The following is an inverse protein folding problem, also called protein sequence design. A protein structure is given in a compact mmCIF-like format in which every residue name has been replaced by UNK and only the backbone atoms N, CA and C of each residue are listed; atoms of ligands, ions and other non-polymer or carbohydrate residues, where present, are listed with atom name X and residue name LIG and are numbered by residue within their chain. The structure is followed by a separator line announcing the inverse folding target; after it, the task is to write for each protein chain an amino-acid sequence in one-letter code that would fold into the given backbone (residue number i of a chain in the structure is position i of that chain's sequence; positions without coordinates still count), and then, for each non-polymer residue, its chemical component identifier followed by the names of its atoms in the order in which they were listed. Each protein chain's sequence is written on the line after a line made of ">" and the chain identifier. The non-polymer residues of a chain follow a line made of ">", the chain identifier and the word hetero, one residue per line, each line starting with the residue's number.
data_IF_665329854124
#
_entry.id   IF_665329854124
#
_cell.length_a   1.000
_cell.length_b   1.000
_cell.length_c   1.000
_cell.angle_alpha   90.00
_cell.angle_beta   90.00
_cell.angle_gamma   90.00
#
_symmetry.space_group_name_H-M   'P 1'
#
loop_
_entity.id
_entity.type
_entity.pdbx_description
1 polymer ?
#
# COMPACT_ATOMS: atom_id res chain seq x y z
N UNK A 1 1.95 -14.09 -11.46
CA UNK A 1 1.92 -12.86 -11.02
C UNK A 1 1.10 -11.73 -11.86
N UNK A 2 0.99 -11.66 -13.40
CA UNK A 2 0.10 -11.10 -14.05
C UNK A 2 -1.40 -10.66 -13.64
N UNK A 3 -1.99 -11.35 -12.57
CA UNK A 3 -3.40 -11.05 -11.98
C UNK A 3 -3.33 -10.41 -10.82
N UNK A 4 -2.22 -10.72 -10.05
CA UNK A 4 -1.84 -9.84 -9.14
C UNK A 4 -1.28 -8.40 -9.26
N UNK A 5 -0.55 -7.94 -10.69
CA UNK A 5 -0.33 -6.75 -10.59
C UNK A 5 -1.40 -5.94 -11.14
N UNK A 6 -2.57 -6.49 -11.84
CA UNK A 6 -3.95 -5.69 -12.21
C UNK A 6 -4.84 -5.67 -11.14
N UNK A 7 -4.62 -6.66 -10.20
CA UNK A 7 -5.31 -6.06 -8.90
C UNK A 7 -4.88 -5.40 -8.21
N UNK A 8 -3.76 -4.88 -8.00
CA UNK A 8 -2.64 -4.11 -7.40
C UNK A 8 -2.81 -2.38 -8.05
N UNK A 9 -2.97 -2.37 -9.39
CA UNK A 9 -3.26 -1.46 -10.56
C UNK A 9 -4.79 -0.58 -10.15
N UNK A 10 -5.99 -1.86 -10.10
CA UNK A 10 -7.24 -1.08 -9.86
C UNK A 10 -7.04 -1.29 -8.71
N UNK A 11 -6.61 -1.26 -7.60
CA UNK A 11 -7.06 -0.97 -6.45
C UNK A 11 -6.52 -0.05 -6.01
N UNK A 12 -4.99 0.68 -6.55
CA UNK A 12 -4.41 2.00 -6.07
C UNK A 12 -4.97 2.69 -6.70
N UNK A 13 -5.27 2.46 -8.23
CA UNK A 13 -5.41 3.03 -9.04
C UNK A 13 -4.21 4.09 -9.67
N UNK A 14 -3.35 3.04 -10.33
CA UNK A 14 -1.63 3.27 -11.03
C UNK A 14 -1.64 2.64 -12.08
N UNK A 15 -1.47 3.50 -13.28
CA UNK A 15 -1.49 2.96 -14.56
C UNK A 15 -0.26 2.27 -14.82
N UNK A 16 1.12 1.80 -13.91
CA UNK A 16 2.34 1.20 -14.03
C UNK A 16 2.82 0.81 -12.22
N UNK A 17 3.32 -0.20 -12.56
CA UNK A 17 3.94 -0.59 -11.22
C UNK A 17 5.82 -0.93 -11.59
N UNK A 18 6.41 -0.90 -10.55
CA UNK A 18 7.79 -1.12 -10.37
C UNK A 18 7.96 -2.23 -10.14
N UNK A 19 8.40 -3.66 -10.84
CA UNK A 19 8.22 -5.00 -10.24
C UNK A 19 9.81 -5.58 -10.40
N UNK A 20 10.43 -6.28 -9.63
CA UNK A 20 11.00 -7.33 -9.89
C UNK A 20 10.71 -8.61 -9.38
N UNK A 21 11.52 -9.61 -10.46
CA UNK A 21 11.27 -10.33 -10.48
C UNK A 21 11.88 -11.43 -10.42
N UNK A 22 11.83 -12.94 -9.21
CA UNK A 22 13.15 -13.82 -8.93
C UNK A 22 12.94 -14.68 -9.95
N UNK A 23 14.46 -15.29 -10.80
CA UNK A 23 14.63 -16.39 -11.70
C UNK A 23 14.37 -17.93 -10.77
N UNK A 24 14.44 -17.82 -9.81
CA UNK A 24 14.14 -18.80 -9.06
C UNK A 24 12.81 -19.87 -9.13
N UNK A 25 12.30 -19.70 -9.63
CA UNK A 25 10.82 -20.39 -10.46
C UNK A 25 10.23 -19.75 -11.26
N UNK A 26 10.13 -19.01 -12.44
CA UNK A 26 9.78 -18.23 -13.51
C UNK A 26 8.36 -19.08 -14.04
N UNK A 27 7.33 -19.28 -13.50
CA UNK A 27 6.09 -20.30 -13.66
C UNK A 27 5.56 -20.44 -12.56
N UNK A 28 5.86 -20.24 -11.44
CA UNK A 28 5.16 -20.37 -10.25
C UNK A 28 3.58 -19.38 -9.43
N UNK A 29 2.54 -19.89 -9.48
CA UNK A 29 1.69 -19.29 -9.16
C UNK A 29 1.64 -18.56 -7.70
N UNK A 30 1.60 -17.27 -7.51
CA UNK A 30 1.81 -16.79 -5.80
C UNK A 30 0.95 -17.21 -4.92
N UNK A 31 0.77 -17.78 -4.12
CA UNK A 31 0.01 -18.33 -3.07
C UNK A 31 0.62 -17.38 -1.94
N UNK A 32 1.29 -16.74 -1.62
CA UNK A 32 2.04 -15.83 0.05
C UNK A 32 2.46 -14.61 -0.77
N UNK A 33 1.29 -13.60 -0.03
CA UNK A 33 2.25 -11.92 0.23
C UNK A 33 2.35 -10.98 1.10
N UNK A 34 3.84 -11.10 1.39
CA UNK A 34 3.73 -10.06 2.51
C UNK A 34 3.90 -8.40 1.83
N UNK A 35 3.05 -7.99 2.65
CA UNK A 35 2.73 -6.10 2.58
C UNK A 35 2.71 -5.35 3.56
N UNK A 36 3.59 -4.24 3.09
CA UNK A 36 3.50 -3.38 4.70
C UNK A 36 3.61 -1.86 3.31
N UNK A 37 2.59 -0.58 3.94
CA UNK A 37 2.35 0.54 2.94
C UNK A 37 3.37 1.53 4.01
N UNK A 38 3.76 2.16 2.84
CA UNK A 38 5.14 3.01 2.87
C UNK A 38 6.88 2.24 2.49
N UNK A 39 7.12 2.71 3.35
CA UNK A 39 8.47 1.85 3.28
C UNK A 39 9.07 1.09 3.94
N UNK A 40 8.30 -0.47 3.61
CA UNK A 40 8.39 -1.52 3.87
C UNK A 40 9.50 -2.20 3.87
N UNK A 41 10.90 -2.39 3.02
CA UNK A 41 11.97 -2.85 2.59
C UNK A 41 12.47 -3.47 4.05
N UNK A 42 12.71 -2.88 5.49
CA UNK A 42 12.97 -3.43 6.81
C UNK A 42 12.27 -3.70 6.84
N UNK A 43 10.86 -3.95 7.05
CA UNK A 43 9.86 -4.90 7.51
C UNK A 43 9.69 -5.93 7.00
N UNK A 44 9.87 -6.18 5.81
CA UNK A 44 9.59 -7.29 5.07
C UNK A 44 11.13 -8.30 4.30
N UNK A 45 11.94 -7.70 4.62
CA UNK A 45 12.82 -8.49 4.62
C UNK A 45 13.30 -9.57 5.75
N UNK A 46 13.61 -11.03 5.06
CA UNK A 46 13.45 -11.70 5.46
C UNK A 46 12.05 -12.91 6.02
N UNK A 47 10.78 -12.09 5.56
CA UNK A 47 9.21 -12.53 5.49
C UNK A 47 9.68 -13.82 4.53
N UNK A 48 8.84 -14.93 4.97
CA UNK A 48 8.59 -16.06 3.95
C UNK A 48 7.29 -15.88 3.13
N UNK A 49 7.01 -15.39 1.87
CA UNK A 49 5.98 -14.64 1.15
C UNK A 49 6.74 -15.47 -0.15
N UNK A 50 6.01 -15.07 -1.33
CA UNK A 50 6.93 -15.03 -2.41
C UNK A 50 6.63 -13.61 -3.15
N UNK A 51 6.12 -13.30 -2.54
CA UNK A 51 6.22 -11.40 -3.06
C UNK A 51 6.06 -10.49 -1.88
N UNK A 52 6.86 -9.60 -2.06
CA UNK A 52 6.56 -8.24 -0.93
C UNK A 52 6.39 -7.08 -1.69
N UNK A 53 5.33 -6.46 -1.49
CA UNK A 53 4.37 -5.83 -1.70
C UNK A 53 4.59 -4.40 -0.74
N UNK A 54 4.87 -3.59 -1.48
CA UNK A 54 5.09 -1.99 -0.30
C UNK A 54 5.45 -0.97 -1.08
N UNK A 55 5.30 0.73 -0.90
CA UNK A 55 5.16 1.36 -1.56
C UNK A 55 7.19 1.81 -1.95
N UNK A 56 8.22 0.96 -1.06
CA UNK A 56 9.18 1.04 -1.34
C UNK A 56 10.06 0.44 -0.82
N UNK A 57 11.52 0.30 -1.06
CA UNK A 57 12.51 -0.61 -1.00
C UNK A 57 13.89 -0.04 -1.58
N UNK A 58 14.94 0.12 -1.14
CA UNK A 58 15.86 0.57 -1.86
C UNK A 58 16.52 -0.41 -2.51
N UNK A 59 17.72 -0.15 -3.99
CA UNK A 59 18.31 -0.72 -4.66
C UNK A 59 18.72 -2.30 -3.91
N UNK A 60 19.50 -2.43 -2.70
CA UNK A 60 20.18 -3.41 -2.01
C UNK A 60 19.01 -4.12 -1.45
N UNK A 61 17.77 -3.48 -0.80
CA UNK A 61 16.78 -4.33 -0.62
C UNK A 61 16.02 -5.09 -1.39
N UNK A 62 16.04 -4.12 -2.51
CA UNK A 62 15.42 -5.06 -3.67
C UNK A 62 15.76 -6.18 -4.17
N UNK A 63 17.33 -6.40 -4.61
CA UNK A 63 18.56 -7.43 -4.70
C UNK A 63 18.36 -8.48 -4.07
N UNK A 64 18.66 -8.12 -2.67
CA UNK A 64 18.75 -9.18 -1.49
C UNK A 64 17.65 -10.15 -1.60
N UNK A 65 16.07 -9.42 -1.73
CA UNK A 65 14.94 -9.72 -2.10
C UNK A 65 14.66 -11.35 -3.07
N UNK A 66 15.56 -10.32 -4.76
CA UNK A 66 15.20 -11.03 -5.53
C UNK A 66 16.02 -12.35 -5.30
N UNK A 67 17.36 -12.02 -4.53
CA UNK A 67 18.30 -13.38 -4.39
C UNK A 67 17.82 -14.44 -4.09
N UNK A 68 16.93 -13.75 -3.06
CA UNK A 68 16.59 -15.11 -1.97
C UNK A 68 14.77 -15.53 -2.04
N UNK A 69 14.87 -15.57 -3.93
CA UNK A 69 14.07 -16.03 -4.52
C UNK A 69 12.30 -15.34 -4.37
N UNK A 70 12.66 -14.48 -3.86
CA UNK A 70 11.02 -13.03 -3.60
C UNK A 70 11.08 -12.95 -4.90
N UNK A 71 9.95 -12.31 -4.84
CA UNK A 71 9.28 -11.09 -6.03
C UNK A 71 8.92 -9.83 -5.32
N UNK A 72 9.12 -8.59 -6.02
CA UNK A 72 8.90 -7.05 -5.37
C UNK A 72 8.07 -6.92 -6.40
N UNK A 73 7.08 -5.81 -5.26
CA UNK A 73 6.24 -5.21 -6.59
C UNK A 73 6.46 -3.74 -5.79
N UNK A 74 6.71 -2.77 -6.11
CA UNK A 74 6.75 -1.12 -5.67
C UNK A 74 5.62 -0.17 -6.32
N UNK A 75 4.97 0.47 -5.38
CA UNK A 75 3.75 1.34 -5.80
C UNK A 75 4.35 2.72 -5.32
N UNK A 76 5.10 3.24 -4.79
CA UNK A 76 5.57 4.59 -4.22
C UNK A 76 4.90 4.95 -3.07
N UNK A 77 5.29 4.90 -2.01
CA UNK A 77 4.51 5.66 -0.51
C UNK A 77 3.53 6.29 -0.25
N UNK A 78 3.69 7.43 -0.65
CA UNK A 78 2.25 7.52 -0.88
C UNK A 78 1.13 7.21 -1.35
N UNK A 79 1.30 6.41 -2.84
CA UNK A 79 0.37 5.41 -3.14
C UNK A 79 -0.33 4.37 -2.29
N UNK A 80 0.62 3.85 -1.67
CA UNK A 80 0.19 2.61 -0.84
C UNK A 80 -0.59 3.12 0.44
N UNK A 81 -0.25 4.59 0.84
CA UNK A 81 -0.82 5.04 2.15
C UNK A 81 -2.43 5.75 2.26
N UNK A 82 -2.08 6.59 1.04
CA UNK A 82 -3.27 7.64 1.16
C UNK A 82 -5.06 6.98 0.70
N UNK A 83 -5.02 5.40 0.25
CA UNK A 83 -6.14 5.20 0.23
C UNK A 83 -6.77 4.71 1.58
N UNK A 84 -5.97 4.66 2.13
CA UNK A 84 -6.58 4.72 3.78
C UNK A 84 -7.36 5.78 3.89
N UNK A 85 -7.43 7.07 3.74
CA UNK A 85 -7.73 7.91 4.36
C UNK A 85 -9.37 8.03 4.29
N UNK A 86 -9.55 7.50 3.01
CA UNK A 86 -11.35 7.46 2.72
C UNK A 86 -11.51 6.54 4.03
N UNK A 87 -11.01 5.48 4.76
CA UNK A 87 -11.41 4.84 5.84
C UNK A 87 -11.60 5.24 6.63
N UNK A 88 -10.29 6.03 6.76
CA UNK A 88 -10.07 6.44 8.08
C UNK A 88 -11.77 7.58 7.96
N UNK A 89 -11.77 8.39 7.36
CA UNK A 89 -13.13 9.52 7.03
C UNK A 89 -13.85 8.42 7.39
N UNK A 90 -14.39 7.74 7.11
CA UNK A 90 -15.68 6.89 7.69
C UNK A 90 -15.16 6.47 8.82
N UNK A 91 -14.85 6.09 9.42
CA UNK A 91 -14.49 5.40 10.44
C UNK A 91 -14.48 6.76 11.66
N UNK A 92 -13.95 7.74 11.42
CA UNK A 92 -14.33 8.66 12.42
C UNK A 92 -15.29 9.34 12.29
N UNK A 93 -15.75 9.66 10.94
CA UNK A 93 -17.80 9.78 11.16
C UNK A 93 -18.70 9.32 12.01
N UNK A 94 -18.45 7.74 11.36
CA UNK A 94 -19.23 6.61 12.28
C UNK A 94 -18.72 6.79 14.04
N UNK A 95 -17.54 7.19 14.73
CA UNK A 95 -17.40 7.53 15.96
C UNK A 95 -17.75 8.36 16.11
N UNK A 96 -17.74 9.45 15.46
CA UNK A 96 -18.51 10.55 16.23
C UNK A 96 -20.04 10.96 16.05
N UNK A 97 -20.41 10.22 15.03
CA UNK A 97 -22.25 9.90 15.37
C UNK A 97 -22.68 9.43 16.75
N UNK A 98 -21.73 8.31 17.20
CA UNK A 98 -22.20 7.34 18.31
C UNK A 98 -22.36 8.08 19.37
N UNK A 99 -21.16 9.31 19.65
CA UNK A 99 -21.30 9.87 20.65
C UNK A 99 -22.90 10.89 21.35
N UNK A 100 -22.47 10.67 22.92
CA UNK A 100 -23.82 10.85 23.30
C UNK A 100 -23.36 12.43 24.21
N UNK A 101 -24.55 12.78 25.09
CA UNK A 101 -24.22 14.00 25.95
C UNK A 101 -23.85 15.30 25.24
N UNK A 102 -23.06 15.82 25.70
CA UNK A 102 -22.43 16.94 25.22
C UNK A 102 -21.52 16.72 24.27
N UNK A 103 -20.88 15.70 24.21
CA UNK A 103 -19.65 15.71 22.74
C UNK A 103 -20.36 15.36 21.48
N UNK A 104 -21.85 15.01 21.50
CA UNK A 104 -22.63 14.77 20.31
C UNK A 104 -22.90 15.82 20.16
N UNK A 105 -22.98 17.09 20.33
CA UNK A 105 -23.49 18.51 19.82
C UNK A 105 -22.23 19.23 19.59
N UNK A 106 -21.08 18.73 19.58
CA UNK A 106 -20.07 19.28 19.39
C UNK A 106 -20.14 18.52 17.65
N UNK A 107 -20.22 17.39 18.25
CA UNK A 107 -19.20 16.29 16.73
C UNK A 107 -20.27 16.78 15.75
N UNK A 108 -21.86 16.97 15.81
CA UNK A 108 -22.72 17.26 15.17
C UNK A 108 -22.36 18.97 14.02
N UNK A 109 -21.60 19.46 14.95
CA UNK A 109 -20.91 20.75 14.37
C UNK A 109 -19.61 20.23 13.03
N UNK A 110 -19.03 19.19 13.46
CA UNK A 110 -17.72 19.02 12.59
C UNK A 110 -18.19 18.58 11.44
N UNK A 111 -16.84 18.92 10.70
CA UNK A 111 -16.72 18.16 9.43
C UNK A 111 -15.62 17.37 8.98
N UNK A 112 -15.84 15.92 7.88
CA UNK A 112 -14.55 15.57 7.74
C UNK A 112 -14.39 15.36 6.60
N UNK A 113 -13.35 16.20 5.94
CA UNK A 113 -12.11 16.56 4.75
C UNK A 113 -10.90 15.20 5.07
N UNK A 114 -11.11 14.67 3.60
CA UNK A 114 -10.13 14.21 3.07
C UNK A 114 -9.08 14.97 2.23
N UNK A 115 -8.18 15.84 2.54
CA UNK A 115 -6.87 16.23 1.52
C UNK A 115 -7.44 16.06 -0.25
N UNK A 116 -7.19 16.86 -0.87
CA UNK A 116 -7.27 16.09 -2.24
C UNK A 116 -5.85 17.29 -3.31
N UNK A 117 -5.00 17.84 -2.03
CA UNK A 117 -4.08 18.35 -3.01
C UNK A 117 -2.50 17.93 -2.97
N UNK A 118 -2.53 17.28 -1.52
CA UNK A 118 -1.54 16.13 -1.55
C UNK A 118 -1.29 14.51 -2.44
N UNK A 119 -0.70 14.69 -2.79
CA UNK A 119 -0.12 13.35 -4.14
C UNK A 119 0.87 12.90 -3.99
N UNK A 120 1.54 12.07 -4.46
CA UNK A 120 2.69 10.93 -5.14
C UNK A 120 3.65 11.80 -5.27
N UNK A 121 4.93 12.07 -5.33
CA UNK A 121 5.40 13.66 -5.05
C UNK A 121 6.58 13.33 -7.04
N UNK A 122 6.56 12.24 -7.00
CA UNK A 122 7.15 11.45 -8.31
C UNK A 122 6.10 11.30 -9.42
N UNK A 123 6.48 11.50 -10.40
CA UNK A 123 5.75 11.59 -11.70
C UNK A 123 6.55 10.60 -12.82
N UNK A 124 6.19 9.42 -13.60
CA UNK A 124 6.72 8.63 -14.38
C UNK A 124 6.28 9.33 -15.95
N UNK A 125 7.31 9.29 -16.17
CA UNK A 125 7.68 10.72 -17.30
C UNK A 125 8.54 9.44 -19.05
#
# INVERSE_FOLDING_TARGET
>A
MGVLQERIKRHLQLSHLQVALSDADPGRDVQSIAICAGSGGSVLLGADADVYWTGEMSHHEVLAAVAAGKNVVLCGHTNTERPYLDTLAQLLESNLKGLEGQDKAVAEQLRIHVSKEDRHPLDIV
#
